data_IF_263927654883
#
_entry.id   IF_263927654883
#
_cell.length_a   1.000
_cell.length_b   1.000
_cell.length_c   1.000
_cell.angle_alpha   90.00
_cell.angle_beta   90.00
_cell.angle_gamma   90.00
#
_symmetry.space_group_name_H-M   'P 1'
#
loop_
_entity.id
_entity.type
_entity.pdbx_description
1 polymer ?
#
# COMPACT_ATOMS: atom_id res chain seq x y z
N UNK A 1 0.21 5.51 -26.91
CA UNK A 1 0.70 6.53 -26.21
C UNK A 1 2.22 6.43 -25.34
N UNK A 2 2.68 7.29 -25.28
CA UNK A 2 3.88 7.02 -24.11
C UNK A 2 3.91 7.41 -22.62
N UNK A 3 4.17 6.47 -22.31
CA UNK A 3 4.27 6.93 -20.92
C UNK A 3 5.08 8.36 -20.51
N UNK A 4 4.71 9.25 -19.30
CA UNK A 4 5.61 10.53 -19.62
C UNK A 4 6.73 10.32 -18.38
N UNK A 5 6.75 9.23 -17.62
CA UNK A 5 7.70 9.35 -16.92
C UNK A 5 9.04 8.76 -17.27
N UNK A 6 9.11 7.49 -18.31
CA UNK A 6 9.64 6.55 -18.65
C UNK A 6 10.16 6.59 -20.28
N UNK A 7 8.99 7.07 -20.83
CA UNK A 7 9.17 7.46 -22.50
C UNK A 7 8.71 5.92 -22.81
N UNK A 8 8.28 4.74 -22.39
CA UNK A 8 8.03 3.67 -23.20
C UNK A 8 6.40 3.62 -23.44
N UNK A 9 5.90 3.07 -24.50
CA UNK A 9 4.81 2.90 -24.83
C UNK A 9 4.26 1.85 -24.42
N UNK A 10 2.57 2.90 -24.22
CA UNK A 10 1.85 1.91 -23.25
C UNK A 10 0.07 1.35 -23.88
N UNK A 11 -0.31 0.49 -23.81
CA UNK A 11 -1.55 -0.11 -24.18
C UNK A 11 -2.47 0.91 -24.10
N UNK A 12 -2.55 1.59 -22.54
CA UNK A 12 -3.22 1.80 -21.40
C UNK A 12 -2.74 3.62 -20.67
N UNK A 13 -3.71 3.91 -19.93
CA UNK A 13 -3.58 5.21 -19.31
C UNK A 13 -2.16 4.77 -18.41
N UNK A 14 -2.31 3.85 -17.97
CA UNK A 14 -0.79 3.05 -16.38
C UNK A 14 -0.10 2.71 -16.93
N UNK A 15 1.04 3.31 -16.42
CA UNK A 15 2.05 2.61 -16.54
C UNK A 15 3.03 1.44 -15.53
N UNK A 16 2.80 -0.16 -15.88
CA UNK A 16 3.10 -1.00 -14.87
C UNK A 16 3.90 -1.15 -14.15
N UNK A 17 5.10 -0.90 -15.31
CA UNK A 17 6.85 -0.66 -14.84
C UNK A 17 7.31 0.76 -14.12
N UNK A 18 6.40 1.60 -14.03
CA UNK A 18 6.70 2.96 -13.43
C UNK A 18 5.90 2.68 -12.03
N UNK A 19 4.55 1.87 -12.03
CA UNK A 19 4.15 1.78 -10.42
C UNK A 19 5.14 1.07 -9.92
N UNK A 20 5.62 -0.61 -10.63
CA UNK A 20 6.42 -1.55 -10.19
C UNK A 20 7.92 -0.51 -9.43
N UNK A 21 8.57 0.78 -10.21
CA UNK A 21 9.92 1.29 -9.59
C UNK A 21 9.22 2.42 -8.27
N UNK A 22 7.98 2.54 -8.20
CA UNK A 22 7.95 3.30 -7.41
C UNK A 22 7.62 2.46 -6.21
N UNK A 23 7.20 1.25 -5.96
CA UNK A 23 6.72 0.64 -5.17
C UNK A 23 8.51 0.21 -4.67
N UNK A 24 8.85 -0.26 -5.21
CA UNK A 24 10.56 -0.77 -5.10
C UNK A 24 11.74 0.74 -4.19
N UNK A 25 10.84 1.65 -5.02
CA UNK A 25 11.31 2.54 -4.28
C UNK A 25 11.26 2.90 -2.69
N UNK A 26 10.00 2.35 -2.87
CA UNK A 26 9.08 2.66 -0.89
C UNK A 26 9.86 1.53 -0.56
N UNK A 27 10.22 0.22 -0.85
CA UNK A 27 10.36 -0.75 -0.09
C UNK A 27 11.09 -0.39 1.37
N UNK A 28 11.79 0.77 1.44
CA UNK A 28 12.79 0.81 2.69
C UNK A 28 11.85 1.25 3.55
N UNK A 29 11.01 2.10 3.48
CA UNK A 29 10.13 2.61 3.91
C UNK A 29 8.88 1.95 4.76
N UNK A 30 8.30 0.70 4.15
CA UNK A 30 7.56 -0.21 4.58
C UNK A 30 7.88 -1.64 5.46
N UNK A 31 9.11 -1.16 6.40
CA UNK A 31 9.44 -2.05 6.86
C UNK A 31 8.59 -2.51 8.37
N UNK A 32 8.49 -3.60 8.67
CA UNK A 32 8.16 -4.27 9.71
C UNK A 32 8.72 -4.64 11.21
N UNK A 33 10.05 -4.22 10.68
CA UNK A 33 10.94 -5.01 11.26
C UNK A 33 11.28 -6.79 11.46
N UNK A 34 10.30 -7.08 10.60
CA UNK A 34 10.34 -8.57 10.43
C UNK A 34 10.72 -8.76 9.11
N UNK A 35 12.40 -9.52 8.48
CA UNK A 35 12.33 -9.64 7.35
C UNK A 35 11.56 -10.43 6.56
N UNK A 36 10.81 -11.22 6.98
CA UNK A 36 9.81 -12.72 6.52
C UNK A 36 8.46 -11.81 6.12
N UNK A 37 8.20 -10.80 7.61
CA UNK A 37 6.94 -10.50 6.88
C UNK A 37 7.51 -9.04 5.40
N UNK A 38 8.22 -8.48 5.25
CA UNK A 38 8.85 -7.79 4.87
C UNK A 38 9.07 -8.33 3.41
N UNK A 39 9.71 -9.17 3.13
CA UNK A 39 9.78 -9.98 1.74
C UNK A 39 8.27 -10.51 1.20
N UNK A 40 7.49 -10.95 2.12
CA UNK A 40 6.17 -10.97 1.63
C UNK A 40 5.48 -9.57 1.06
N UNK A 41 5.31 -8.86 1.45
CA UNK A 41 4.80 -7.51 1.17
C UNK A 41 5.30 -7.52 0.07
N UNK A 42 6.59 -6.96 -0.21
CA UNK A 42 7.60 -6.77 -1.35
C UNK A 42 6.86 -7.60 -2.72
N UNK A 43 7.14 -8.74 -2.64
CA UNK A 43 6.51 -10.41 -3.35
C UNK A 43 5.37 -9.84 -3.61
N UNK A 44 4.34 -9.68 -3.08
CA UNK A 44 2.89 -9.49 -3.33
C UNK A 44 2.86 -7.75 -4.34
N UNK A 45 3.45 -6.97 -3.57
CA UNK A 45 3.59 -5.39 -4.42
C UNK A 45 4.20 -5.91 -6.15
N UNK A 46 4.79 -6.88 -5.92
CA UNK A 46 5.51 -7.15 -7.47
C UNK A 46 4.76 -7.89 -8.30
N UNK A 47 3.72 -8.86 -7.69
CA UNK A 47 2.87 -9.52 -8.38
C UNK A 47 1.28 -8.90 -9.05
N UNK A 48 1.45 -7.43 -9.57
CA UNK A 48 0.39 -6.28 -9.95
C UNK A 48 0.56 -6.58 -11.45
N UNK A 49 -0.86 -6.80 -11.59
CA UNK A 49 -0.97 -6.96 -12.99
C UNK A 49 -1.62 -5.88 -13.59
N UNK A 50 -2.78 -5.49 -12.93
CA UNK A 50 -3.48 -4.24 -13.45
C UNK A 50 -3.84 -3.38 -13.29
N UNK A 51 -3.59 -1.67 -13.11
CA UNK A 51 -4.03 -0.60 -12.56
C UNK A 51 -5.19 -0.90 -11.55
N UNK A 52 -5.89 -1.63 -11.46
CA UNK A 52 -6.74 -1.80 -10.31
C UNK A 52 -6.74 -2.96 -9.27
N UNK A 53 -5.46 -3.19 -9.05
CA UNK A 53 -5.42 -4.38 -8.59
C UNK A 53 -5.12 -3.70 -6.95
N UNK A 54 -5.41 -4.43 -6.00
CA UNK A 54 -4.89 -3.60 -4.57
C UNK A 54 -3.42 -3.48 -4.30
N UNK A 55 -2.98 -3.00 -3.37
CA UNK A 55 -1.29 -3.14 -3.36
C UNK A 55 -1.23 -3.21 -1.82
N UNK A 56 -0.44 -4.07 -0.96
CA UNK A 56 -0.19 -4.45 0.22
C UNK A 56 -0.09 -4.20 0.82
N UNK A 57 -0.02 -2.95 1.39
CA UNK A 57 0.34 -2.01 2.26
C UNK A 57 1.38 -2.40 3.72
N UNK A 58 2.25 -1.96 4.35
CA UNK A 58 3.01 -2.28 5.77
C UNK A 58 2.02 -1.06 6.62
N UNK A 59 1.12 -1.22 7.89
CA UNK A 59 0.99 0.05 8.34
C UNK A 59 1.69 -0.39 9.75
N UNK A 60 2.49 0.68 10.11
CA UNK A 60 3.00 0.52 11.38
C UNK A 60 1.78 1.13 12.47
N UNK A 61 2.23 0.67 13.79
CA UNK A 61 1.61 0.21 15.11
C UNK A 61 1.05 1.81 15.08
N UNK A 62 2.40 2.84 15.15
CA UNK A 62 1.61 3.94 15.86
C UNK A 62 1.22 4.77 14.51
N UNK A 63 0.40 4.67 13.55
CA UNK A 63 -1.06 4.88 12.66
C UNK A 63 -2.10 4.45 12.83
N UNK A 64 -1.61 3.70 14.25
CA UNK A 64 -3.57 3.68 14.79
C UNK A 64 -3.98 4.34 16.28
N UNK A 65 -4.95 5.08 15.73
CA UNK A 65 -5.44 5.57 16.93
C UNK A 65 -6.74 4.88 17.88
N UNK A 66 -7.52 5.49 18.77
CA UNK A 66 -8.63 4.81 19.28
C UNK A 66 -8.25 2.96 19.52
N UNK A 67 -7.58 3.02 19.65
CA UNK A 67 -7.59 1.11 19.90
C UNK A 67 -8.32 0.45 21.13
N UNK A 68 -9.45 -0.47 20.60
CA UNK A 68 -9.92 -0.31 21.49
C UNK A 68 -10.54 -2.22 21.27
N UNK A 69 -9.82 -2.90 22.28
CA UNK A 69 -10.13 -4.05 22.09
C UNK A 69 -12.19 -4.54 22.21
N UNK A 70 -12.18 -5.15 21.09
CA UNK A 70 -13.74 -5.70 21.02
C UNK A 70 -14.23 -7.40 21.45
N UNK A 71 -13.07 -8.23 21.45
CA UNK A 71 -13.53 -9.40 21.82
C UNK A 71 -11.67 -9.91 22.17
N UNK A 72 -11.87 -10.99 23.03
CA UNK A 72 -11.04 -11.58 23.58
C UNK A 72 -11.23 -13.50 23.69
N UNK A 73 -10.71 -14.36 23.63
CA UNK A 73 -10.79 -15.53 23.38
C UNK A 73 -9.22 -16.04 24.41
N UNK A 74 -9.31 -17.48 24.22
CA UNK A 74 -7.95 -18.03 24.41
C UNK A 74 -6.36 -18.10 23.88
N UNK A 75 -7.21 -18.18 22.13
CA UNK A 75 -6.15 -17.90 21.22
C UNK A 75 -5.75 -16.65 20.68
N UNK A 76 -6.38 -15.38 20.47
CA UNK A 76 -6.41 -14.54 20.20
C UNK A 76 -7.31 -13.34 21.07
N UNK A 77 -6.53 -11.56 20.31
CA UNK A 77 -7.62 -10.70 20.55
C UNK A 77 -7.69 -10.16 19.48
N UNK A 78 -9.26 -9.46 19.61
CA UNK A 78 -9.53 -8.83 18.12
C UNK A 78 -9.69 -6.99 18.66
N UNK A 79 -8.79 -6.05 17.82
CA UNK A 79 -8.80 -4.94 18.39
C UNK A 79 -9.54 -4.13 16.76
N UNK A 80 -10.09 -3.13 17.04
CA UNK A 80 -10.51 -1.80 16.52
C UNK A 80 -9.67 -0.48 16.49
N UNK A 81 -9.60 -0.64 15.50
CA UNK A 81 -8.51 1.18 15.94
C UNK A 81 -8.47 2.22 14.55
N UNK A 82 -8.49 3.07 14.62
CA UNK A 82 -8.66 4.25 13.31
C UNK A 82 -7.63 4.33 12.90
N UNK A 83 -7.19 4.63 11.68
CA UNK A 83 -6.08 4.99 10.55
C UNK A 83 -6.22 6.29 10.27
N UNK A 84 -5.07 6.76 10.92
CA UNK A 84 -4.74 8.12 10.36
C UNK A 84 -5.05 8.55 9.72
N UNK A 85 -4.12 8.03 8.34
CA UNK A 85 -3.76 8.29 6.77
C UNK A 85 -4.36 7.82 6.06
N UNK A 86 -5.41 6.90 6.46
CA UNK A 86 -6.39 6.39 5.64
C UNK A 86 -5.66 4.92 4.04
N UNK A 87 -5.99 4.53 3.49
CA UNK A 87 -5.27 3.74 2.31
C UNK A 87 -5.20 4.51 1.56
N UNK A 88 -3.85 4.02 1.15
CA UNK A 88 -3.25 4.96 -0.45
C UNK A 88 -4.36 4.73 -1.41
N UNK A 89 -4.60 5.81 -2.00
CA UNK A 89 -5.30 5.73 -2.99
C UNK A 89 -4.60 6.01 -4.24
N UNK A 90 -4.31 5.00 -5.22
CA UNK A 90 -3.87 5.66 -6.61
C UNK A 90 -4.53 6.23 -7.41
N UNK A 91 -4.71 7.09 -7.79
CA UNK A 91 -5.35 7.81 -8.74
C UNK A 91 -4.84 7.87 -10.47
N UNK A 92 -5.27 7.49 -11.19
CA UNK A 92 -5.31 6.74 -12.53
C UNK A 92 -4.16 7.48 -13.29
N UNK A 93 -4.38 9.16 -12.74
CA UNK A 93 -3.16 10.61 -12.84
C UNK A 93 -2.89 10.51 -11.94
N UNK A 94 -1.43 9.61 -11.70
CA UNK A 94 -0.29 9.74 -11.68
C UNK A 94 0.25 10.53 -10.41
N UNK A 95 -0.25 10.85 -9.21
CA UNK A 95 -0.63 11.24 -7.92
C UNK A 95 -0.55 10.63 -6.86
N UNK A 96 -0.31 9.36 -5.67
CA UNK A 96 -0.09 9.15 -4.74
C UNK A 96 -0.48 10.63 -3.76
N UNK A 97 -1.95 10.31 -3.45
CA UNK A 97 -2.69 11.53 -3.37
C UNK A 97 -3.06 10.69 -1.48
N UNK A 98 -2.90 11.71 -0.38
CA UNK A 98 -2.64 10.97 0.81
C UNK A 98 -4.37 11.92 1.10
N UNK A 99 -5.68 11.15 1.09
CA UNK A 99 -6.67 12.05 1.36
C UNK A 99 -7.15 11.30 2.89
N UNK A 100 -7.04 12.18 3.57
CA UNK A 100 -7.62 11.96 4.89
C UNK A 100 -9.24 11.88 4.81
N UNK A 101 -9.85 11.23 4.67
CA UNK A 101 -11.28 11.00 4.70
C UNK A 101 -11.52 10.94 6.09
N UNK A 102 -12.30 12.14 6.59
CA UNK A 102 -12.63 11.96 8.40
C UNK A 102 -13.92 11.02 8.36
N UNK A 103 -13.76 9.87 8.87
CA UNK A 103 -14.65 8.76 8.87
C UNK A 103 -14.79 9.41 10.74
#
# INVERSE_FOLDING_TARGET
MKCERCGKYLRFEWCKSCQINNLQNNFTNWTSGNEKIDNLIQEMQLEILRSSDNITEWIPYDQFNDIKELDKDECSTIYSAIWKDGPLKYNENIQETRIQELI
#
